data_IF_213929475947
#
_entry.id   IF_213929475947
#
_cell.length_a   1.000
_cell.length_b   1.000
_cell.length_c   1.000
_cell.angle_alpha   90.00
_cell.angle_beta   90.00
_cell.angle_gamma   90.00
#
_symmetry.space_group_name_H-M   'P 1'
#
loop_
_entity.id
_entity.type
_entity.pdbx_description
1 polymer ?
#
# COMPACT_ATOMS: atom_id res chain seq x y z
N UNK A 1 2.57 3.40 20.15
CA UNK A 1 1.89 1.69 20.03
C UNK A 1 2.14 1.49 17.95
N UNK A 2 2.40 0.47 17.66
CA UNK A 2 2.65 0.37 16.64
C UNK A 2 1.44 -0.76 16.11
N UNK A 3 1.13 -1.03 14.47
CA UNK A 3 0.64 -2.13 13.95
C UNK A 3 1.27 -2.52 12.45
N UNK A 4 1.39 -3.49 12.03
CA UNK A 4 2.01 -4.04 10.93
C UNK A 4 0.31 -4.85 10.38
N UNK A 5 0.42 -4.68 8.98
CA UNK A 5 -0.80 -5.29 7.93
C UNK A 5 0.00 -5.75 6.60
N UNK A 6 0.43 -6.97 6.04
CA UNK A 6 0.94 -7.12 4.88
C UNK A 6 -0.36 -8.00 4.06
N UNK A 7 -0.42 -8.28 3.17
CA UNK A 7 -1.30 -9.00 1.98
C UNK A 7 -0.01 -9.26 0.92
N UNK A 8 -0.31 -10.62 0.60
CA UNK A 8 0.42 -11.68 -0.37
C UNK A 8 -0.87 -12.47 -1.13
N UNK A 9 -0.87 -11.77 -2.40
CA UNK A 9 -1.29 -12.85 -3.43
C UNK A 9 -0.64 -14.25 -4.27
N UNK A 10 -1.05 -14.98 -3.76
CA UNK A 10 -0.41 -16.29 -4.25
C UNK A 10 -0.81 -17.15 -5.18
N UNK A 11 -0.79 -17.12 -6.31
CA UNK A 11 -1.47 -17.72 -7.95
C UNK A 11 -2.56 -16.55 -7.84
N UNK A 12 -2.85 -15.62 -7.69
CA UNK A 12 -3.96 -15.21 -7.97
C UNK A 12 -3.54 -13.72 -8.66
N UNK A 13 -4.08 -13.31 -9.87
CA UNK A 13 -3.89 -11.85 -10.47
C UNK A 13 -4.45 -10.92 -9.63
N UNK A 14 -3.76 -10.38 -9.24
CA UNK A 14 -4.64 -8.85 -8.69
C UNK A 14 -3.84 -7.77 -9.00
N UNK A 15 -4.40 -6.35 -9.82
CA UNK A 15 -3.93 -5.24 -9.79
C UNK A 15 -3.04 -4.54 -8.78
N UNK A 16 -2.39 -3.70 -9.27
CA UNK A 16 -1.53 -2.74 -8.33
C UNK A 16 -2.67 -1.91 -7.22
N UNK A 17 -3.46 -1.29 -7.44
CA UNK A 17 -4.88 -0.36 -7.53
C UNK A 17 -5.18 -1.37 -6.19
N UNK A 18 -5.84 -2.32 -6.60
CA UNK A 18 -6.94 -3.49 -5.94
C UNK A 18 -5.70 -3.80 -4.10
N UNK A 19 -4.46 -4.22 -4.80
CA UNK A 19 -3.34 -4.38 -3.61
C UNK A 19 -3.29 -3.19 -2.61
N UNK A 20 -3.46 -2.23 -3.19
CA UNK A 20 -3.03 -0.49 -2.48
C UNK A 20 -4.05 -0.71 -1.46
N UNK A 21 -5.37 -0.71 -2.20
CA UNK A 21 -6.78 -0.54 -1.38
C UNK A 21 -6.41 -1.49 0.01
N UNK A 22 -6.04 -3.04 -0.49
CA UNK A 22 -6.35 -3.55 0.56
C UNK A 22 -5.53 -3.51 1.51
N UNK A 23 -4.38 -3.21 1.59
CA UNK A 23 -3.30 -2.46 2.15
C UNK A 23 -3.98 -1.20 2.91
N UNK A 24 -4.07 -0.46 2.70
CA UNK A 24 -4.19 0.80 3.53
C UNK A 24 -5.84 0.57 4.43
N UNK A 25 -7.04 -0.13 3.87
CA UNK A 25 -7.82 -0.37 4.58
C UNK A 25 -7.28 -1.24 5.61
N UNK A 26 -6.46 -2.37 5.42
CA UNK A 26 -6.02 -3.07 7.06
C UNK A 26 -5.27 -1.74 7.63
N UNK A 27 -4.33 -1.29 7.04
CA UNK A 27 -3.69 -0.19 7.98
C UNK A 27 -4.71 0.94 8.94
N UNK A 28 -5.98 1.77 8.05
CA UNK A 28 -7.46 1.53 8.79
C UNK A 28 -7.93 1.20 10.01
N UNK A 29 -8.21 -0.17 9.80
CA UNK A 29 -8.63 -1.20 10.68
C UNK A 29 -7.80 -0.96 12.07
N UNK A 30 -6.02 -0.93 12.43
CA UNK A 30 -5.30 -0.58 12.73
C UNK A 30 -5.19 0.40 13.52
N UNK A 31 -5.67 1.61 13.47
CA UNK A 31 -5.53 2.99 13.44
C UNK A 31 -6.31 3.30 15.10
N UNK A 32 -7.23 2.55 15.34
CA UNK A 32 -7.54 2.48 16.84
C UNK A 32 -6.45 2.81 17.46
N UNK A 33 -5.44 1.94 17.74
CA UNK A 33 -4.39 1.89 18.52
C UNK A 33 -3.46 2.75 18.61
N UNK A 34 -3.04 4.23 17.86
CA UNK A 34 -2.94 5.55 17.87
C UNK A 34 -1.77 5.37 17.20
N UNK A 35 -1.55 6.25 16.09
CA UNK A 35 -0.10 6.15 15.00
C UNK A 35 -0.02 7.62 15.42
N UNK A 36 0.94 8.18 14.71
CA UNK A 36 1.77 8.97 14.29
C UNK A 36 2.00 9.79 13.62
N UNK A 37 2.44 8.15 12.75
CA UNK A 37 2.57 8.62 11.14
C UNK A 37 2.34 6.91 10.22
N UNK A 38 1.96 6.93 8.91
CA UNK A 38 2.02 5.61 8.78
C UNK A 38 2.88 5.18 7.08
N UNK A 39 2.81 4.01 6.67
CA UNK A 39 3.52 3.84 5.38
C UNK A 39 3.12 2.64 5.27
N UNK A 40 3.59 2.12 3.78
CA UNK A 40 3.56 1.22 2.99
C UNK A 40 4.18 1.07 1.77
N UNK A 41 4.94 -0.24 1.59
CA UNK A 41 5.47 -0.79 0.35
C UNK A 41 5.17 -1.88 -0.62
N UNK A 42 5.38 -1.57 -2.04
CA UNK A 42 4.51 -2.55 -2.42
C UNK A 42 5.62 -2.49 -4.20
N UNK A 43 5.15 -3.38 -5.12
CA UNK A 43 6.31 -3.96 -6.19
C UNK A 43 6.03 -2.73 -7.18
N UNK A 44 7.59 -1.84 -7.68
CA UNK A 44 7.14 -0.92 -8.79
C UNK A 44 7.24 -1.62 -9.72
N UNK A 45 7.18 -0.83 -10.98
CA UNK A 45 7.35 -1.00 -12.70
C UNK A 45 8.29 -1.66 -13.10
N UNK A 46 9.51 -2.32 -12.13
CA UNK A 46 11.16 -2.83 -12.99
C UNK A 46 10.57 -4.18 -11.90
N UNK A 47 11.22 -5.35 -11.65
CA UNK A 47 11.24 -6.45 -11.44
C UNK A 47 11.34 -6.48 -9.82
N UNK A 48 12.23 -5.71 -9.54
CA UNK A 48 13.36 -5.22 -8.24
C UNK A 48 13.12 -3.62 -7.60
N UNK A 49 11.89 -3.21 -8.72
CA UNK A 49 11.63 -1.94 -8.03
C UNK A 49 10.41 -1.60 -6.76
N UNK A 50 11.00 -1.25 -5.58
CA UNK A 50 9.84 -0.84 -4.73
C UNK A 50 9.23 0.51 -4.16
N UNK A 51 8.17 0.67 -4.53
CA UNK A 51 7.98 1.98 -4.18
C UNK A 51 7.06 1.72 -2.69
N UNK A 52 7.68 3.27 -2.14
CA UNK A 52 7.44 2.89 -1.07
C UNK A 52 6.55 4.14 -0.14
N UNK A 53 5.69 4.40 -0.16
CA UNK A 53 5.08 5.48 0.59
C UNK A 53 5.33 6.11 1.94
N UNK A 54 5.27 6.95 2.83
CA UNK A 54 5.43 7.16 4.09
C UNK A 54 5.05 8.63 4.54
N UNK A 55 4.29 8.72 5.31
CA UNK A 55 3.28 10.06 5.36
C UNK A 55 3.38 10.19 6.95
N UNK A 56 3.49 11.21 7.37
CA UNK A 56 2.68 11.73 8.81
C UNK A 56 1.59 11.92 8.84
N UNK A 57 1.08 12.05 10.31
CA UNK A 57 -0.15 12.03 10.54
C UNK A 57 -1.08 10.29 10.49
N UNK A 58 -2.31 10.36 10.07
CA UNK A 58 -3.40 9.60 10.04
C UNK A 58 -3.20 8.96 8.30
N UNK A 59 -3.64 7.93 8.14
CA UNK A 59 -3.70 6.43 6.94
C UNK A 59 -4.22 7.17 6.38
N UNK A 60 -5.62 7.90 5.98
CA UNK A 60 -5.92 8.87 5.24
C UNK A 60 -5.20 9.65 4.41
N UNK A 61 -4.18 10.66 5.12
CA UNK A 61 -2.88 11.38 4.62
C UNK A 61 -2.31 10.73 3.98
N UNK A 62 -1.85 9.07 4.13
CA UNK A 62 -1.49 8.38 3.45
C UNK A 62 -1.96 8.19 2.01
N UNK A 63 -3.08 7.84 1.95
CA UNK A 63 -3.80 7.11 1.07
C UNK A 63 -3.67 8.65 0.03
N UNK A 64 -4.12 9.79 0.24
CA UNK A 64 -4.16 10.62 -0.41
C UNK A 64 -2.83 11.07 -1.11
N UNK A 65 -1.75 10.67 -0.29
CA UNK A 65 -0.55 10.88 -1.34
C UNK A 65 -0.37 10.05 -2.29
N UNK A 66 -0.90 8.62 -1.95
CA UNK A 66 -0.91 7.15 -3.29
C UNK A 66 -1.41 8.16 -4.39
N UNK A 67 -2.36 8.13 -3.79
CA UNK A 67 -3.58 9.01 -5.23
C UNK A 67 -3.26 9.91 -5.82
N UNK A 68 -1.99 10.78 -5.59
CA UNK A 68 -1.48 11.90 -6.09
C UNK A 68 -0.45 11.49 -7.11
N UNK A 69 0.00 10.39 -6.99
CA UNK A 69 0.91 9.63 -7.90
C UNK A 69 0.44 9.24 -9.44
N UNK A 70 0.46 10.32 -10.05
CA UNK A 70 0.13 10.06 -11.56
C UNK A 70 0.94 8.97 -12.50
N UNK A 71 2.14 9.12 -12.29
CA UNK A 71 3.12 8.57 -12.87
C UNK A 71 3.47 6.82 -13.02
N UNK A 72 2.67 6.53 -12.27
CA UNK A 72 2.81 5.01 -12.02
C UNK A 72 1.52 4.20 -12.70
N UNK A 73 1.90 3.33 -13.13
CA UNK A 73 0.72 1.97 -13.51
C UNK A 73 -0.63 0.96 -12.72
N UNK A 74 -1.12 1.83 -12.21
CA UNK A 74 -2.06 1.68 -11.17
C UNK A 74 -2.60 -0.17 -11.52
N UNK A 75 -2.75 -0.05 -12.92
CA UNK A 75 -3.47 -1.39 -13.40
C UNK A 75 -2.35 -2.79 -13.87
N UNK A 76 -1.11 -2.51 -13.25
CA UNK A 76 -0.19 -3.41 -13.48
C UNK A 76 -0.51 -4.50 -12.59
N UNK A 77 -0.68 -5.64 -13.27
CA UNK A 77 -1.49 -7.32 -12.36
C UNK A 77 0.38 -7.79 -12.07
N UNK A 78 0.23 -8.38 -10.90
CA UNK A 78 0.90 -8.90 -10.06
C UNK A 78 0.16 -10.61 -9.90
N UNK A 79 1.45 -11.35 -9.78
CA UNK A 79 1.10 -12.72 -9.61
C UNK A 79 2.38 -13.13 -8.91
N UNK A 80 1.98 -13.64 -7.46
CA UNK A 80 3.44 -13.78 -6.27
C UNK A 80 3.24 -15.01 -7.24
N UNK A 81 4.38 -15.71 -7.45
CA UNK A 81 4.57 -17.18 -7.42
C UNK A 81 5.29 -18.37 -6.34
#
# INVERSE_FOLDING_TARGET
MCGIFAYLNYLTAVDRQTITDILTNGLKRLEYRGYDSAGLAIDGDGEKDVLIYKQVGKVAALQKLIEEQKSINWGKTFTSH
#
